data_IF_079048922772
#
_entry.id   IF_079048922772
#
_cell.length_a   1.000
_cell.length_b   1.000
_cell.length_c   1.000
_cell.angle_alpha   90.00
_cell.angle_beta   90.00
_cell.angle_gamma   90.00
#
_symmetry.space_group_name_H-M   'P 1'
#
loop_
_entity.id
_entity.type
_entity.pdbx_description
1 polymer ?
#
# COMPACT_ATOMS: atom_id res chain seq x y z
N UNK A 1 -5.91 -5.39 19.62
CA UNK A 1 -5.97 -6.42 18.60
C UNK A 1 -7.34 -6.12 17.95
N UNK A 2 -7.42 -6.03 16.86
CA UNK A 2 -8.76 -5.83 16.08
C UNK A 2 -9.60 -7.45 16.67
N UNK A 3 -10.65 -6.11 17.19
CA UNK A 3 -12.28 -7.27 17.25
C UNK A 3 -13.21 -7.02 16.69
N UNK A 4 -13.75 -7.86 15.72
CA UNK A 4 -14.95 -7.49 14.28
C UNK A 4 -16.08 -7.09 15.08
N UNK A 5 -16.57 -7.49 15.96
CA UNK A 5 -18.29 -7.67 16.88
C UNK A 5 -17.88 -5.62 17.49
N UNK A 6 -16.71 -5.80 18.74
CA UNK A 6 -16.71 -4.75 19.03
C UNK A 6 -16.46 -3.38 18.11
N UNK A 7 -15.89 -3.96 17.05
CA UNK A 7 -15.61 -2.80 16.12
C UNK A 7 -16.88 -2.44 15.08
N UNK A 8 -18.03 -3.40 14.80
CA UNK A 8 -19.00 -2.89 14.37
C UNK A 8 -19.95 -2.24 15.18
N UNK A 9 -20.00 -2.48 16.68
CA UNK A 9 -21.20 -2.19 17.39
C UNK A 9 -20.13 -0.43 17.56
N UNK A 10 -18.85 -0.48 17.65
CA UNK A 10 -18.22 0.90 17.85
C UNK A 10 -18.98 2.33 16.68
N UNK A 11 -18.94 0.98 15.60
CA UNK A 11 -20.01 2.37 14.12
C UNK A 11 -21.01 2.66 14.09
N UNK A 12 -22.31 1.93 15.36
CA UNK A 12 -23.42 2.28 15.53
C UNK A 12 -23.41 3.17 16.45
N UNK A 13 -24.57 4.00 16.34
CA UNK A 13 -25.02 4.98 17.06
C UNK A 13 -25.74 4.59 18.51
N UNK A 14 -26.49 3.48 18.83
CA UNK A 14 -26.98 3.53 19.64
C UNK A 14 -25.97 1.64 20.62
N UNK A 15 -24.65 1.79 20.50
CA UNK A 15 -23.52 0.76 20.86
C UNK A 15 -24.00 0.63 22.79
N UNK A 16 -24.60 -0.11 22.99
CA UNK A 16 -25.01 0.39 24.35
C UNK A 16 -24.03 -0.53 25.20
N UNK A 17 -23.00 -1.08 24.92
CA UNK A 17 -22.30 -1.57 25.72
C UNK A 17 -20.40 -1.36 24.73
N UNK A 18 -20.25 -0.38 24.95
CA UNK A 18 -19.08 0.07 23.27
C UNK A 18 -17.86 -0.89 24.54
N UNK A 19 -17.02 -1.70 23.84
CA UNK A 19 -15.79 -2.84 23.89
C UNK A 19 -14.81 -2.40 22.95
N UNK A 20 -13.52 -2.38 23.59
CA UNK A 20 -12.35 -1.90 22.76
C UNK A 20 -12.06 -2.54 21.18
N UNK A 21 -11.71 -1.88 20.42
CA UNK A 21 -11.17 -2.80 19.08
C UNK A 21 -9.99 -1.55 18.43
N UNK A 22 -8.94 -2.66 18.25
CA UNK A 22 -8.33 -1.60 17.05
C UNK A 22 -9.06 -1.82 15.42
N UNK A 23 -8.26 -0.87 14.68
CA UNK A 23 -8.87 -0.82 13.33
C UNK A 23 -8.37 -2.09 12.30
N UNK A 24 -9.46 -2.38 11.61
CA UNK A 24 -9.06 -3.51 10.72
C UNK A 24 -8.24 -3.11 9.78
N UNK A 25 -7.17 -4.67 9.59
CA UNK A 25 -5.97 -4.31 8.72
C UNK A 25 -7.09 -3.73 7.41
N UNK A 26 -6.47 -2.12 6.71
CA UNK A 26 -6.51 -1.99 5.41
C UNK A 26 -5.95 -2.74 4.16
N UNK A 27 -6.29 -2.66 3.50
CA UNK A 27 -5.83 -4.10 2.14
C UNK A 27 -5.56 -2.83 0.90
N UNK A 28 -4.57 -2.29 0.55
CA UNK A 28 -4.01 -1.46 -0.57
C UNK A 28 -4.16 -2.84 -1.91
N UNK A 29 -4.84 -2.04 -2.87
CA UNK A 29 -4.76 -2.85 -4.17
C UNK A 29 -4.05 -2.16 -5.59
N UNK A 30 -3.38 -2.78 -6.04
CA UNK A 30 -3.02 -1.67 -7.25
C UNK A 30 -4.29 -2.04 -8.32
N UNK A 31 -4.77 -1.30 -8.89
CA UNK A 31 -5.96 -1.74 -9.73
C UNK A 31 -5.74 -1.00 -11.50
N UNK A 32 -5.89 -1.50 -12.51
CA UNK A 32 -6.23 -1.04 -13.98
C UNK A 32 -7.23 -1.03 -13.75
N UNK A 33 -7.39 -0.33 -15.57
CA UNK A 33 -8.32 -0.24 -16.79
C UNK A 33 -8.55 -1.67 -17.19
N UNK A 34 -9.13 -2.34 -17.62
CA UNK A 34 -9.67 -3.67 -18.32
C UNK A 34 -9.15 -3.36 -19.57
N UNK A 35 -9.08 -2.77 -20.70
CA UNK A 35 -7.77 -2.69 -21.69
C UNK A 35 -6.81 -2.78 -21.45
N UNK A 36 -6.24 -2.36 -20.52
CA UNK A 36 -4.60 -2.61 -20.19
C UNK A 36 -4.03 -4.32 -19.84
N UNK A 37 -5.30 -4.80 -19.21
CA UNK A 37 -5.07 -6.13 -19.41
C UNK A 37 -4.96 -6.77 -20.62
N UNK A 38 -5.48 -6.66 -21.62
CA UNK A 38 -5.17 -6.76 -23.00
C UNK A 38 -4.44 -5.89 -23.50
N UNK A 39 -4.51 -4.78 -23.86
CA UNK A 39 -3.23 -4.28 -24.72
C UNK A 39 -2.21 -3.93 -24.10
N UNK A 40 -1.35 -4.12 -22.94
CA UNK A 40 -0.14 -3.97 -22.20
C UNK A 40 0.26 -4.83 -21.28
N UNK A 41 0.39 -6.18 -21.69
CA UNK A 41 -0.03 -7.73 -20.50
C UNK A 41 0.95 -7.74 -19.95
N UNK A 42 2.35 -6.89 -20.29
CA UNK A 42 3.72 -7.02 -19.70
C UNK A 42 3.41 -5.66 -18.31
N UNK A 43 2.52 -4.58 -18.59
CA UNK A 43 2.62 -3.97 -17.60
C UNK A 43 0.86 -4.50 -16.75
N UNK A 44 0.41 -5.02 -16.98
CA UNK A 44 -0.50 -6.13 -15.80
C UNK A 44 0.78 -7.01 -15.57
N UNK A 45 1.55 -7.34 -16.16
CA UNK A 45 2.47 -8.85 -15.43
C UNK A 45 3.30 -8.19 -13.89
N UNK A 46 3.66 -6.66 -14.55
CA UNK A 46 4.40 -6.13 -13.37
C UNK A 46 3.53 -5.49 -12.56
N UNK A 47 2.12 -4.83 -12.60
CA UNK A 47 1.25 -4.46 -11.75
C UNK A 47 0.94 -5.84 -10.44
N UNK A 48 0.39 -6.93 -11.27
CA UNK A 48 0.22 -8.18 -10.52
C UNK A 48 1.20 -8.40 -9.52
N UNK A 49 2.56 -8.63 -9.67
CA UNK A 49 3.71 -8.54 -9.03
C UNK A 49 4.23 -7.80 -7.64
N UNK A 50 3.76 -5.94 -8.38
CA UNK A 50 3.87 -4.86 -7.78
C UNK A 50 3.45 -5.24 -6.03
N UNK A 51 4.20 -5.14 -5.19
CA UNK A 51 3.86 -5.43 -3.73
C UNK A 51 4.56 -4.12 -2.68
N UNK A 52 4.29 -3.28 -2.48
CA UNK A 52 5.14 -2.35 -1.36
C UNK A 52 4.53 -2.56 0.26
N UNK A 53 5.47 -3.55 0.92
CA UNK A 53 4.77 -3.72 2.58
C UNK A 53 5.02 -2.32 3.44
N UNK A 54 4.02 -2.24 4.19
CA UNK A 54 3.74 -1.07 5.06
C UNK A 54 4.88 -0.53 5.84
N UNK A 55 6.23 -0.99 5.87
CA UNK A 55 7.63 -0.52 6.84
C UNK A 55 7.81 0.27 5.77
N UNK A 56 8.14 0.12 4.26
CA UNK A 56 8.64 0.37 3.46
C UNK A 56 8.05 1.65 2.86
N UNK A 57 6.36 1.39 3.06
CA UNK A 57 6.06 2.71 2.52
C UNK A 57 6.14 4.13 4.12
N UNK A 58 6.18 3.47 5.01
CA UNK A 58 6.70 4.50 6.17
C UNK A 58 7.74 4.92 6.46
N UNK A 59 8.94 3.81 5.63
CA UNK A 59 10.11 4.21 5.38
C UNK A 59 10.45 5.58 4.51
N UNK A 60 9.64 5.84 3.26
CA UNK A 60 10.10 6.61 2.43
C UNK A 60 8.99 7.55 2.42
N UNK A 61 8.12 8.07 3.41
CA UNK A 61 7.42 8.96 4.13
C UNK A 61 8.08 9.47 5.12
N UNK A 62 9.11 9.08 5.27
CA UNK A 62 10.32 9.40 6.69
C UNK A 62 11.15 10.11 5.29
N UNK A 63 11.44 9.92 4.88
CA UNK A 63 12.51 10.59 3.64
C UNK A 63 11.95 12.18 3.27
N UNK A 64 10.42 12.34 3.30
CA UNK A 64 9.65 13.63 3.26
C UNK A 64 10.23 14.92 4.50
N UNK A 65 9.84 13.92 5.08
CA UNK A 65 9.84 14.59 6.93
C UNK A 65 11.55 15.54 7.45
N UNK A 66 12.46 14.47 6.84
CA UNK A 66 13.73 14.27 6.56
C UNK A 66 14.40 15.42 5.66
N UNK A 67 13.89 15.47 4.66
CA UNK A 67 14.14 16.50 3.89
C UNK A 67 13.75 17.25 3.01
N UNK A 68 12.34 17.55 3.17
CA UNK A 68 11.46 18.18 2.02
C UNK A 68 11.81 18.14 0.83
N UNK A 69 11.85 16.53 0.33
CA UNK A 69 12.06 15.99 -1.07
C UNK A 69 11.22 16.17 -1.87
N UNK A 70 11.00 16.78 -2.78
CA UNK A 70 9.80 16.76 -4.03
C UNK A 70 9.51 15.38 -4.43
N UNK A 71 8.36 15.24 -4.64
CA UNK A 71 7.99 13.91 -4.99
C UNK A 71 8.54 12.99 -5.91
N UNK A 72 8.96 13.57 -6.88
CA UNK A 72 9.92 12.78 -8.12
C UNK A 72 11.85 12.90 -7.55
N UNK A 73 11.95 13.48 -6.55
CA UNK A 73 13.30 13.17 -5.82
C UNK A 73 13.01 12.03 -4.98
N UNK A 74 11.69 12.23 -4.09
CA UNK A 74 11.43 10.88 -3.22
C UNK A 74 11.34 9.64 -4.19
N UNK A 75 10.87 9.66 -5.57
CA UNK A 75 10.56 8.46 -6.40
C UNK A 75 11.77 8.15 -6.82
N UNK A 76 12.50 8.46 -6.97
CA UNK A 76 14.30 8.71 -7.72
C UNK A 76 14.79 7.54 -6.64
N UNK A 77 14.80 8.10 -5.22
CA UNK A 77 15.70 7.52 -4.39
C UNK A 77 15.18 6.08 -4.07
N UNK A 78 13.98 5.95 -4.01
CA UNK A 78 13.24 4.94 -3.88
C UNK A 78 13.93 3.80 -5.07
N UNK A 79 13.88 4.47 -6.52
CA UNK A 79 14.27 3.50 -7.57
C UNK A 79 15.66 3.32 -7.43
N UNK A 80 16.57 3.92 -6.57
CA UNK A 80 17.84 3.93 -6.82
C UNK A 80 18.37 3.21 -5.09
N UNK A 81 17.52 3.20 -4.20
CA UNK A 81 18.05 2.93 -3.06
C UNK A 81 16.93 1.30 -2.88
N UNK A 82 16.17 0.85 -3.11
CA UNK A 82 15.26 0.09 -2.59
C UNK A 82 14.86 -1.07 -4.05
N UNK A 83 15.96 -1.23 -4.57
CA UNK A 83 15.63 -2.91 -5.64
C UNK A 83 15.33 -4.31 -5.25
N UNK A 84 15.41 -4.05 -3.70
CA UNK A 84 15.33 -5.32 -3.21
C UNK A 84 13.43 -5.58 -2.85
N UNK A 85 13.14 -4.21 -2.88
CA UNK A 85 11.72 -4.60 -3.21
C UNK A 85 11.09 -4.31 -4.32
N UNK A 86 11.51 -3.24 -5.51
CA UNK A 86 10.96 -3.16 -6.76
C UNK A 86 11.63 -4.37 -7.65
N UNK A 87 12.89 -5.26 -7.30
CA UNK A 87 12.96 -5.87 -8.47
C UNK A 87 12.56 -6.83 -8.81
N UNK A 88 11.80 -7.64 -7.86
CA UNK A 88 10.16 -8.86 -7.81
C UNK A 88 9.64 -8.13 -8.97
N UNK A 89 9.33 -7.05 -9.45
CA UNK A 89 8.10 -6.56 -9.75
C UNK A 89 8.16 -6.91 -11.49
N UNK A 90 9.86 -6.72 -11.63
CA UNK A 90 10.33 -6.85 -13.48
C UNK A 90 10.86 -7.97 -14.00
N UNK A 91 11.01 -9.16 -12.57
CA UNK A 91 11.53 -10.51 -12.53
C UNK A 91 11.07 -10.93 -14.14
N UNK A 92 11.21 -11.29 -15.02
CA UNK A 92 11.21 -12.17 -16.15
C UNK A 92 10.36 -11.54 -17.00
N UNK A 93 10.34 -10.13 -16.95
CA UNK A 93 10.31 -8.69 -17.90
C UNK A 93 11.18 -9.61 -19.31
#
# INVERSE_FOLDING_TARGET
EFNGENFQCLAQSNCFDPQLSSFADEKIFFVTADWVAQEAPMVTNYIRRATLPIGEMNLILSWQTEGALSFEQLAQRFVDERNQVWGAWIEGL
#
